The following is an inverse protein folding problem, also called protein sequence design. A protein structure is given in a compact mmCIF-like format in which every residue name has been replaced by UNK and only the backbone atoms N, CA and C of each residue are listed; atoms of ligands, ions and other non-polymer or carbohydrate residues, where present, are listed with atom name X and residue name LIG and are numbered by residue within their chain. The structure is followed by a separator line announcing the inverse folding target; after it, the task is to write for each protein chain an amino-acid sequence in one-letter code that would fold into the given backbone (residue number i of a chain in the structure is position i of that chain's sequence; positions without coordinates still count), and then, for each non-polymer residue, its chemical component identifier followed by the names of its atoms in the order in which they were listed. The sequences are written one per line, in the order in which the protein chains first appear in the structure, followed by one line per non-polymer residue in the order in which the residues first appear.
data_IF_900379619167
#
_entry.id   IF_900379619167
#
_cell.length_a   1.000
_cell.length_b   1.000
_cell.length_c   1.000
_cell.angle_alpha   90.00
_cell.angle_beta   90.00
_cell.angle_gamma   90.00
#
_symmetry.space_group_name_H-M   'P 1'
#
loop_
_entity.id
_entity.type
_entity.pdbx_description
1 polymer ?
#
# COMPACT_ATOMS: atom_id res chain seq x y z
N UNK A 1 -55.06 35.53 -25.41
CA UNK A 1 -54.06 34.26 -25.85
C UNK A 1 -53.01 34.57 -25.35
N UNK A 2 -52.03 34.16 -24.07
CA UNK A 2 -50.70 34.52 -23.31
C UNK A 2 -49.45 33.30 -24.34
N UNK A 3 -48.98 33.55 -24.91
CA UNK A 3 -47.95 32.95 -25.44
C UNK A 3 -46.69 32.71 -24.26
N UNK A 4 -46.01 31.63 -24.41
CA UNK A 4 -45.32 31.78 -22.90
C UNK A 4 -44.03 32.01 -23.94
N UNK A 5 -43.01 32.26 -23.02
CA UNK A 5 -41.40 32.53 -23.34
C UNK A 5 -40.69 31.66 -22.11
N UNK A 6 -40.46 30.28 -23.11
CA UNK A 6 -39.46 29.60 -22.03
C UNK A 6 -37.99 30.15 -22.24
N UNK A 7 -37.56 30.73 -20.92
CA UNK A 7 -36.69 30.63 -21.26
C UNK A 7 -35.55 30.04 -20.24
N UNK A 8 -34.19 29.26 -21.34
CA UNK A 8 -33.42 28.13 -20.87
C UNK A 8 -32.33 28.78 -20.10
N UNK A 9 -32.12 28.67 -18.90
CA UNK A 9 -31.45 28.95 -17.59
C UNK A 9 -30.22 27.84 -18.13
N UNK A 10 -29.54 28.26 -18.73
CA UNK A 10 -27.82 27.21 -18.39
C UNK A 10 -26.98 28.11 -17.38
N UNK A 11 -27.18 26.85 -16.09
CA UNK A 11 -26.52 26.98 -15.13
C UNK A 11 -25.14 26.78 -15.29
N UNK A 12 -24.41 27.76 -15.35
CA UNK A 12 -22.62 27.38 -15.43
C UNK A 12 -21.93 26.39 -14.32
N UNK A 13 -22.02 25.42 -14.01
CA UNK A 13 -21.23 24.52 -13.37
C UNK A 13 -19.86 24.99 -12.79
N UNK A 14 -19.37 25.72 -11.77
CA UNK A 14 -18.05 26.55 -11.69
C UNK A 14 -17.73 25.52 -10.97
N UNK A 15 -16.97 24.80 -11.38
CA UNK A 15 -15.61 23.66 -10.87
C UNK A 15 -14.24 24.79 -9.94
N UNK A 16 -15.04 24.58 -8.65
CA UNK A 16 -14.06 25.00 -7.77
C UNK A 16 -12.52 24.69 -7.69
N UNK A 17 -11.97 25.26 -8.52
CA UNK A 17 -10.43 25.44 -7.73
C UNK A 17 -10.18 24.44 -6.36
N UNK A 18 -9.47 23.91 -5.93
CA UNK A 18 -9.05 23.35 -5.15
C UNK A 18 -7.69 24.20 -4.74
N UNK A 19 -7.68 25.15 -3.56
CA UNK A 19 -6.42 25.95 -3.05
C UNK A 19 -6.43 24.76 -1.61
N UNK A 20 -4.58 24.52 -2.24
CA UNK A 20 -3.90 23.93 -0.46
C UNK A 20 -3.47 25.40 -0.05
N UNK A 21 -3.38 24.70 0.85
CA UNK A 21 -2.76 25.94 2.00
C UNK A 21 -1.31 26.49 1.93
N UNK A 22 -1.75 27.67 1.67
CA UNK A 22 -0.29 29.15 0.75
C UNK A 22 -0.42 28.43 -0.66
N UNK A 23 -1.52 28.97 -1.66
CA UNK A 23 -1.15 29.94 -2.97
C UNK A 23 -0.78 29.35 -3.50
N UNK A 24 -0.15 28.24 -3.54
CA UNK A 24 0.87 27.54 -5.02
C UNK A 24 -0.35 26.70 -6.17
N UNK A 25 -0.84 27.77 -6.73
CA UNK A 25 -1.60 27.03 -7.99
C UNK A 25 -0.55 26.24 -8.32
N UNK A 26 -0.60 24.62 -8.44
CA UNK A 26 0.25 23.65 -9.28
C UNK A 26 -1.14 23.99 -10.64
N UNK A 27 -0.23 24.43 -11.95
CA UNK A 27 -0.76 24.30 -13.00
C UNK A 27 -1.44 23.29 -13.76
N UNK A 28 -0.36 21.66 -13.48
CA UNK A 28 -0.90 20.67 -13.95
C UNK A 28 -1.81 20.30 -13.14
N UNK A 29 -2.03 20.78 -11.88
CA UNK A 29 -3.79 20.42 -11.25
C UNK A 29 -5.13 19.97 -12.20
N UNK A 30 -4.79 20.82 -13.18
CA UNK A 30 -6.27 20.57 -14.21
C UNK A 30 -5.73 19.85 -15.78
N UNK A 31 -4.69 19.60 -15.44
CA UNK A 31 -3.83 18.88 -16.66
C UNK A 31 -4.67 17.29 -16.73
N UNK A 32 -5.15 16.77 -18.56
CA UNK A 32 -5.25 15.46 -18.48
C UNK A 32 -4.54 14.96 -18.09
N UNK A 33 -4.54 13.58 -18.60
CA UNK A 33 -3.56 12.53 -17.05
C UNK A 33 -2.49 12.34 -18.57
N UNK A 34 -2.84 12.30 -20.06
CA UNK A 34 -1.78 12.45 -20.74
C UNK A 34 -0.68 13.24 -20.72
N UNK A 35 -1.23 14.90 -20.30
CA UNK A 35 0.00 15.28 -20.56
C UNK A 35 0.48 15.72 -19.07
N UNK A 36 -0.33 15.15 -18.24
CA UNK A 36 0.25 15.12 -16.86
C UNK A 36 1.55 14.14 -16.69
N UNK A 37 1.68 13.31 -17.55
CA UNK A 37 2.27 11.70 -17.22
C UNK A 37 3.57 11.94 -18.32
N UNK A 38 3.49 13.40 -19.30
CA UNK A 38 4.68 13.67 -19.38
C UNK A 38 5.64 14.72 -19.25
N UNK A 39 5.07 15.00 -17.73
CA UNK A 39 5.90 15.70 -16.58
C UNK A 39 7.12 15.20 -15.88
N UNK A 40 7.94 15.45 -15.96
CA UNK A 40 9.07 15.20 -14.89
C UNK A 40 8.60 15.24 -13.21
N UNK A 41 9.35 13.91 -12.42
CA UNK A 41 8.70 13.66 -11.23
C UNK A 41 9.48 15.40 -10.26
N UNK A 42 10.32 15.44 -10.53
CA UNK A 42 11.48 16.67 -9.79
C UNK A 42 10.54 17.81 -10.03
N UNK A 43 10.08 18.47 -11.44
CA UNK A 43 8.96 19.40 -11.77
C UNK A 43 7.44 19.72 -11.06
N UNK A 44 7.21 18.52 -10.28
CA UNK A 44 5.81 18.54 -9.69
C UNK A 44 5.88 19.68 -8.57
N UNK A 45 7.09 20.37 -8.08
CA UNK A 45 6.95 21.52 -7.06
C UNK A 45 6.18 21.24 -6.27
N UNK A 46 5.59 20.23 -5.72
CA UNK A 46 5.58 19.45 -3.99
C UNK A 46 5.71 19.52 -3.20
N UNK A 47 5.58 19.40 -2.15
CA UNK A 47 6.13 18.88 -0.78
C UNK A 47 4.96 18.29 0.35
N UNK A 48 5.64 18.45 1.75
CA UNK A 48 4.66 17.27 2.64
C UNK A 48 3.68 17.85 3.06
N UNK A 49 3.47 18.87 2.51
CA UNK A 49 2.38 19.77 2.87
C UNK A 49 0.84 19.58 2.24
N UNK A 50 0.64 18.25 1.81
CA UNK A 50 -0.65 17.83 0.70
C UNK A 50 -1.62 17.69 1.99
N UNK A 51 -2.79 17.99 1.59
CA UNK A 51 -4.11 17.98 2.39
C UNK A 51 -4.57 16.52 3.35
N UNK A 52 -3.61 15.64 2.72
CA UNK A 52 -3.68 14.36 3.26
C UNK A 52 -2.82 14.47 4.49
N UNK A 53 -1.39 14.44 3.97
CA UNK A 53 0.06 13.89 4.32
C UNK A 53 0.22 14.70 5.77
N UNK A 54 -0.24 16.42 5.48
CA UNK A 54 0.00 17.21 6.44
C UNK A 54 -0.44 16.70 8.14
N UNK A 55 -2.27 16.40 7.98
CA UNK A 55 -2.64 16.16 9.05
C UNK A 55 -1.96 14.47 9.85
N UNK A 56 -1.77 13.82 9.24
CA UNK A 56 -0.76 12.75 9.37
C UNK A 56 0.01 13.23 9.95
N UNK A 57 0.98 13.94 9.41
CA UNK A 57 2.48 13.81 10.07
C UNK A 57 2.00 14.88 11.60
N UNK A 58 1.54 16.02 11.51
CA UNK A 58 1.04 16.32 12.90
C UNK A 58 0.32 15.51 13.65
N UNK A 59 -0.30 14.64 13.61
CA UNK A 59 -0.80 13.39 14.17
C UNK A 59 0.13 12.87 14.79
N UNK A 60 1.45 12.14 13.83
CA UNK A 60 2.77 11.36 13.88
C UNK A 60 3.40 12.55 15.05
N UNK A 61 3.49 13.42 14.87
CA UNK A 61 4.77 14.20 15.60
C UNK A 61 3.71 14.34 17.11
N UNK A 62 2.45 14.53 17.18
CA UNK A 62 1.88 14.80 18.62
C UNK A 62 1.91 13.21 19.07
N UNK A 63 1.80 11.91 18.60
CA UNK A 63 1.63 10.51 19.03
C UNK A 63 3.43 10.55 19.58
N UNK A 64 4.65 11.05 18.78
CA UNK A 64 5.70 11.16 19.37
C UNK A 64 6.04 11.89 20.71
N UNK A 65 5.44 12.99 21.03
CA UNK A 65 5.31 13.80 21.72
C UNK A 65 4.70 13.60 23.20
N UNK A 66 3.38 12.77 22.73
CA UNK A 66 3.14 12.35 24.46
C UNK A 66 3.94 10.89 24.89
N UNK A 67 4.26 10.32 23.97
CA UNK A 67 5.65 9.28 24.53
C UNK A 67 6.55 9.83 25.28
N UNK A 68 6.83 11.10 25.14
CA UNK A 68 8.11 11.56 25.62
C UNK A 68 9.16 11.54 24.75
N UNK A 69 9.09 11.15 23.38
CA UNK A 69 10.45 11.24 22.90
C UNK A 69 11.19 12.23 22.34
N UNK A 70 12.37 12.57 22.57
CA UNK A 70 12.96 13.68 22.06
C UNK A 70 13.38 13.61 20.52
N UNK A 71 13.33 12.19 19.94
CA UNK A 71 13.40 12.02 18.56
C UNK A 71 12.39 12.67 17.34
N UNK A 72 12.80 12.99 16.78
CA UNK A 72 11.89 13.86 15.97
C UNK A 72 12.37 13.29 14.08
N UNK A 73 11.61 12.27 13.26
CA UNK A 73 11.94 11.58 12.06
C UNK A 73 12.00 13.09 10.91
N UNK A 74 12.77 13.15 10.02
CA UNK A 74 12.73 14.67 9.13
C UNK A 74 12.20 13.40 7.87
N UNK A 75 11.17 14.50 7.20
CA UNK A 75 10.47 13.64 6.18
C UNK A 75 10.44 14.04 4.97
N UNK A 76 10.71 13.58 3.58
CA UNK A 76 10.89 14.08 2.39
C UNK A 76 10.06 13.54 1.20
N UNK A 77 9.49 14.07 0.42
CA UNK A 77 8.57 13.38 -0.89
C UNK A 77 9.97 12.94 -1.92
N UNK A 78 9.66 11.59 -2.28
CA UNK A 78 10.04 10.87 -2.92
C UNK A 78 9.21 9.90 -3.86
N UNK A 79 9.77 9.03 -4.75
CA UNK A 79 8.54 8.05 -5.33
C UNK A 79 7.72 7.11 -4.41
N UNK A 80 8.09 6.40 -3.73
CA UNK A 80 7.76 5.22 -2.56
C UNK A 80 7.64 6.14 -1.19
N UNK A 81 6.80 5.21 -0.49
CA UNK A 81 7.55 4.79 1.28
C UNK A 81 9.49 3.97 1.15
N UNK A 82 9.56 4.50 2.20
CA UNK A 82 11.14 4.05 2.78
C UNK A 82 11.60 4.76 3.29
N UNK A 83 12.62 3.98 4.49
CA UNK A 83 13.43 4.15 5.32
C UNK A 83 15.10 3.56 4.89
N UNK A 84 15.71 4.70 4.61
CA UNK A 84 17.39 4.53 4.12
C UNK A 84 17.81 3.90 5.53
N UNK A 85 18.90 3.16 5.00
CA UNK A 85 19.83 2.58 5.84
C UNK A 85 20.64 3.39 6.53
N UNK A 86 20.89 3.66 7.71
CA UNK A 86 21.33 4.52 8.60
C UNK A 86 20.90 6.29 8.30
N UNK A 87 19.55 6.69 8.47
CA UNK A 87 19.26 7.93 7.91
C UNK A 87 18.04 7.82 9.04
N UNK A 88 18.42 8.77 10.09
CA UNK A 88 16.79 9.12 10.96
C UNK A 88 15.36 9.76 10.65
N UNK A 89 15.31 9.09 9.41
CA UNK A 89 13.81 9.78 8.54
C UNK A 89 13.57 9.12 7.50
N UNK A 90 12.50 9.61 7.08
CA UNK A 90 11.94 8.36 5.89
C UNK A 90 11.10 9.33 4.66
N UNK A 91 11.72 8.57 3.18
CA UNK A 91 10.55 8.78 2.45
C UNK A 91 8.95 8.85 2.32
N UNK A 92 8.51 10.15 1.41
CA UNK A 92 6.92 10.23 1.70
C UNK A 92 6.45 10.08 -0.04
N UNK A 93 5.47 9.18 -0.41
CA UNK A 93 5.17 9.38 -1.97
C UNK A 93 4.58 10.38 -2.43
N UNK A 94 5.28 10.59 -3.41
CA UNK A 94 4.39 12.12 -4.11
C UNK A 94 3.21 12.24 -4.72
N UNK A 95 2.23 10.87 -4.82
CA UNK A 95 0.98 11.16 -4.77
C UNK A 95 0.28 11.24 -3.87
N UNK A 96 0.52 11.43 -2.36
CA UNK A 96 -0.23 11.50 -1.53
C UNK A 96 0.36 12.99 -1.28
N UNK A 97 0.43 13.84 -1.78
CA UNK A 97 1.23 15.31 -1.78
C UNK A 97 -0.46 16.32 -2.28
N UNK A 98 -0.94 15.20 -3.04
CA UNK A 98 -1.48 16.80 -3.96
C UNK A 98 -3.37 15.28 -4.61
N UNK A 99 -4.26 16.06 -4.34
CA UNK A 99 -5.72 14.93 -4.65
C UNK A 99 -5.39 14.55 -6.10
N UNK A 100 -4.82 15.75 -7.07
CA UNK A 100 -4.73 15.32 -8.44
C UNK A 100 -3.67 14.06 -8.87
N UNK A 101 -2.58 13.76 -7.90
CA UNK A 101 -1.76 12.53 -8.07
C UNK A 101 -2.22 11.71 -7.79
N UNK A 102 -3.36 11.83 -6.36
CA UNK A 102 -3.71 10.67 -5.73
C UNK A 102 -4.43 10.09 -6.92
N UNK A 103 -5.10 10.76 -7.78
CA UNK A 103 -6.26 10.07 -9.12
C UNK A 103 -5.33 9.48 -10.03
N UNK A 104 -4.59 10.39 -10.09
CA UNK A 104 -3.36 9.60 -11.11
C UNK A 104 -3.01 7.90 -10.86
N UNK A 105 -2.09 8.12 -9.32
CA UNK A 105 -2.33 6.80 -8.96
C UNK A 105 -3.18 5.96 -9.01
N UNK A 106 -4.25 5.93 -8.27
CA UNK A 106 -5.61 5.45 -8.29
C UNK A 106 -5.69 4.47 -10.28
N UNK A 107 -5.67 5.63 -11.05
CA UNK A 107 -5.82 5.43 -12.35
C UNK A 107 -4.69 4.43 -12.86
N UNK A 108 -3.55 4.82 -12.32
CA UNK A 108 -2.23 3.80 -12.73
C UNK A 108 -2.07 2.88 -12.22
N UNK A 109 -2.41 2.70 -10.64
CA UNK A 109 -2.28 1.21 -10.23
C UNK A 109 -3.42 0.69 -9.68
N UNK A 110 -4.57 1.33 -9.82
CA UNK A 110 -5.79 1.14 -9.11
C UNK A 110 -6.23 0.84 -8.10
N UNK A 111 -5.04 1.62 -6.61
CA UNK A 111 -5.41 2.03 -5.36
C UNK A 111 -4.31 2.81 -4.97
N UNK A 112 -4.62 3.44 -3.89
CA UNK A 112 -3.46 4.71 -3.47
C UNK A 112 -3.20 4.01 -2.05
N UNK A 113 -1.92 3.63 -2.25
CA UNK A 113 -1.00 3.24 -0.65
C UNK A 113 -1.18 3.98 -0.19
N UNK A 114 -1.29 4.41 1.62
CA UNK A 114 -1.72 5.66 2.30
C UNK A 114 -2.50 6.23 1.83
N UNK A 115 -4.08 6.07 1.17
CA UNK A 115 -4.38 7.19 0.09
C UNK A 115 -5.61 7.79 1.34
N UNK A 116 -5.80 6.77 2.45
CA UNK A 116 -6.97 7.24 3.45
C UNK A 116 -6.32 7.44 5.06
N UNK A 117 -6.43 8.32 5.77
CA UNK A 117 -5.98 8.79 7.02
C UNK A 117 -5.22 7.50 7.52
N UNK A 118 -6.69 6.59 7.91
CA UNK A 118 -5.95 5.56 8.73
C UNK A 118 -4.57 4.70 8.16
N UNK A 119 -4.77 4.26 6.72
CA UNK A 119 -3.52 3.62 6.56
C UNK A 119 -2.30 4.14 6.52
N UNK A 120 -2.89 5.65 5.93
CA UNK A 120 -1.34 6.63 5.81
C UNK A 120 -0.58 6.83 7.67
N UNK A 121 -1.78 6.54 8.81
CA UNK A 121 -1.29 6.52 9.87
C UNK A 121 -0.14 5.11 10.84
N UNK A 122 -0.78 4.28 9.48
CA UNK A 122 -0.48 3.10 9.90
C UNK A 122 1.01 2.62 8.80
N UNK A 123 1.22 3.14 7.76
CA UNK A 123 2.58 3.40 7.27
C UNK A 123 3.79 4.08 8.08
N UNK A 124 3.08 5.41 8.58
CA UNK A 124 4.00 6.28 8.93
C UNK A 124 4.26 6.18 10.29
N UNK A 125 3.17 5.02 11.26
CA UNK A 125 4.32 4.77 12.27
C UNK A 125 5.10 3.60 12.33
N UNK A 126 5.07 2.87 11.20
CA UNK A 126 6.03 2.02 10.89
C UNK A 126 6.94 2.32 10.12
N UNK A 127 7.15 3.15 9.31
CA UNK A 127 8.16 3.72 8.64
C UNK A 127 9.07 4.91 10.12
N UNK A 128 8.21 5.62 11.40
CA UNK A 128 9.01 6.00 12.49
C UNK A 128 9.82 4.35 13.36
N UNK A 129 9.34 3.56 13.11
CA UNK A 129 10.04 2.51 13.70
C UNK A 129 11.12 2.27 13.23
N UNK A 130 11.60 2.24 11.67
CA UNK A 130 12.85 2.09 10.79
C UNK A 130 13.54 3.15 11.32
N UNK A 131 13.25 4.39 11.52
CA UNK A 131 14.08 5.85 11.33
C UNK A 131 14.24 5.73 12.71
N UNK A 132 13.37 6.00 14.19
CA UNK A 132 14.23 5.06 15.23
C UNK A 132 15.28 4.23 15.67
N UNK A 133 14.71 3.04 14.82
CA UNK A 133 15.72 1.92 15.15
C UNK A 133 17.37 2.53 14.46
N UNK A 134 17.44 3.07 12.98
CA UNK A 134 18.62 3.53 13.03
C UNK A 134 19.08 5.11 13.81
N UNK A 135 18.13 5.82 14.02
CA UNK A 135 18.40 6.63 15.05
C UNK A 135 19.32 6.53 16.00
N UNK A 136 19.17 4.99 16.86
CA UNK A 136 19.65 4.78 17.73
C UNK A 136 20.43 3.54 17.60
N UNK A 137 20.64 3.20 16.67
CA UNK A 137 21.13 2.26 16.77
C UNK A 137 20.60 1.07 17.17
N UNK A 138 19.68 0.60 17.25
CA UNK A 138 18.71 -0.44 18.04
C UNK A 138 19.19 -1.84 17.54
N UNK A 139 19.08 -2.04 16.45
CA UNK A 139 19.52 -3.44 15.71
C UNK A 139 20.72 -3.80 16.18
N UNK A 140 21.41 -3.12 16.79
CA UNK A 140 23.08 -3.42 17.36
C UNK A 140 22.88 -4.12 18.67
N UNK A 141 21.58 -3.85 19.43
CA UNK A 141 21.52 -4.69 20.16
C UNK A 141 21.46 -5.70 20.67
N UNK A 142 22.34 -6.56 21.30
CA UNK A 142 22.28 -8.11 21.92
C UNK A 142 20.86 -8.57 22.05
N UNK A 143 19.78 -7.85 22.88
CA UNK A 143 18.36 -8.38 23.30
C UNK A 143 17.73 -8.10 22.08
N UNK A 144 17.59 -7.31 21.49
CA UNK A 144 17.13 -6.80 20.09
C UNK A 144 17.47 -8.02 18.96
N UNK A 145 18.55 -8.24 18.74
CA UNK A 145 18.95 -9.22 18.15
C UNK A 145 18.38 -10.99 18.41
N UNK A 146 18.22 -11.01 19.42
CA UNK A 146 17.80 -12.63 20.15
C UNK A 146 16.28 -12.38 20.07
N UNK A 147 15.80 -10.98 20.29
CA UNK A 147 14.26 -11.28 19.93
C UNK A 147 13.42 -11.12 18.34
N UNK A 148 14.39 -10.52 17.18
CA UNK A 148 13.91 -10.19 16.05
C UNK A 148 14.79 -10.80 14.90
N UNK A 149 15.93 -10.88 15.40
CA UNK A 149 17.26 -11.31 14.50
C UNK A 149 17.86 -10.71 14.24
N UNK A 150 19.42 -11.26 13.13
CA UNK A 150 20.33 -9.68 12.81
C UNK A 150 19.44 -9.47 11.29
N UNK A 151 19.98 -7.84 11.72
CA UNK A 151 19.55 -6.60 10.63
C UNK A 151 20.02 -7.07 9.24
N UNK A 152 21.31 -7.49 9.78
CA UNK A 152 22.59 -8.22 8.49
C UNK A 152 21.43 -9.03 7.65
N UNK A 153 20.71 -9.48 7.69
CA UNK A 153 20.25 -10.66 7.06
C UNK A 153 19.50 -9.92 5.85
N UNK A 154 20.38 -10.64 4.64
CA UNK A 154 19.68 -10.65 3.37
C UNK A 154 18.03 -10.36 2.94
N UNK A 155 17.55 -8.83 2.41
CA UNK A 155 16.19 -9.41 2.17
C UNK A 155 16.03 -10.20 1.30
N UNK A 156 14.33 -10.82 1.56
CA UNK A 156 14.10 -12.05 0.19
C UNK A 156 13.62 -11.22 -0.23
N UNK A 157 13.71 -11.77 -1.53
CA UNK A 157 13.05 -11.18 -2.97
C UNK A 157 11.32 -11.78 -3.02
N UNK A 158 11.63 -12.83 -2.17
CA UNK A 158 9.78 -13.47 -1.89
C UNK A 158 9.94 -13.47 -0.42
N UNK A 159 8.46 -13.73 0.48
CA UNK A 159 8.69 -14.26 2.00
C UNK A 159 6.95 -15.29 1.57
N UNK A 160 7.09 -16.28 2.32
CA UNK A 160 5.89 -17.55 2.75
C UNK A 160 5.22 -16.72 3.83
N UNK A 161 4.42 -16.14 4.25
CA UNK A 161 4.09 -15.79 5.91
C UNK A 161 3.78 -16.82 6.15
N UNK A 162 3.62 -17.11 7.48
CA UNK A 162 2.69 -18.14 8.08
C UNK A 162 1.85 -17.81 8.97
N UNK A 163 0.62 -17.68 8.40
CA UNK A 163 -0.60 -16.91 8.93
C UNK A 163 -0.72 -16.75 10.08
N UNK A 164 -0.82 -18.16 10.77
CA UNK A 164 -1.29 -18.64 12.24
C UNK A 164 0.05 -18.59 13.02
N UNK A 165 0.87 -17.80 13.08
CA UNK A 165 2.13 -17.57 13.45
C UNK A 165 1.98 -16.54 14.61
N UNK A 166 1.82 -16.70 15.82
CA UNK A 166 1.77 -15.91 17.23
C UNK A 166 2.79 -15.36 17.22
N UNK A 167 4.33 -15.31 16.85
CA UNK A 167 5.25 -15.04 17.09
C UNK A 167 5.42 -13.31 16.89
N UNK A 168 4.53 -12.98 15.76
CA UNK A 168 4.82 -11.98 15.14
C UNK A 168 3.25 -11.13 15.40
N UNK A 169 3.30 -9.39 15.29
CA UNK A 169 2.33 -8.65 15.65
C UNK A 169 1.72 -8.34 14.28
N UNK A 170 0.20 -7.87 14.18
CA UNK A 170 -0.45 -7.77 12.82
C UNK A 170 -0.60 -6.25 12.48
N UNK A 171 0.18 -5.76 11.52
CA UNK A 171 0.11 -4.54 11.43
C UNK A 171 0.03 -3.75 10.19
N UNK A 172 0.84 -3.78 9.35
CA UNK A 172 0.31 -4.16 7.78
C UNK A 172 -0.10 -5.24 7.56
N UNK A 173 -0.29 -5.47 6.45
CA UNK A 173 -1.23 -6.55 5.71
C UNK A 173 0.13 -7.51 5.61
N UNK A 174 -0.27 -8.66 4.87
CA UNK A 174 0.41 -9.71 4.05
C UNK A 174 1.41 -10.40 5.12
N UNK A 175 0.90 -10.23 6.48
CA UNK A 175 1.96 -10.44 8.13
C UNK A 175 3.53 -9.86 7.67
N UNK A 176 3.28 -8.54 7.46
CA UNK A 176 4.97 -7.84 6.45
C UNK A 176 6.02 -8.15 7.83
N UNK A 177 5.43 -8.15 9.30
CA UNK A 177 6.25 -8.46 10.39
C UNK A 177 7.41 -9.67 10.16
N UNK A 178 6.89 -10.46 9.02
CA UNK A 178 7.48 -11.90 8.78
C UNK A 178 8.88 -12.06 8.09
N UNK A 179 9.01 -10.62 7.22
CA UNK A 179 9.43 -10.35 5.82
C UNK A 179 10.44 -10.30 6.47
N UNK A 180 10.80 -9.64 7.22
CA UNK A 180 12.37 -9.20 8.01
C UNK A 180 12.88 -8.79 9.14
N UNK A 181 13.93 -9.27 9.74
CA UNK A 181 13.86 -9.09 11.45
C UNK A 181 13.72 -7.38 11.23
N UNK A 182 14.15 -6.36 10.52
CA UNK A 182 13.64 -4.88 10.78
C UNK A 182 12.10 -4.35 10.35
N UNK A 183 12.03 -5.51 9.71
CA UNK A 183 10.18 -5.20 9.34
C UNK A 183 9.56 -5.57 10.72
N UNK A 184 9.81 -7.18 11.32
CA UNK A 184 9.38 -7.11 12.57
C UNK A 184 9.29 -6.24 13.76
N UNK A 185 10.33 -5.95 13.82
CA UNK A 185 10.70 -4.39 14.90
C UNK A 185 9.49 -3.13 14.30
N UNK A 186 10.23 -2.90 13.43
CA UNK A 186 8.93 -1.44 12.94
C UNK A 186 7.38 -2.04 12.49
N UNK A 187 7.01 -2.90 12.62
CA UNK A 187 5.26 -3.71 12.67
C UNK A 187 4.98 -3.47 14.36
N UNK A 188 6.04 -4.13 15.41
CA UNK A 188 6.15 -4.19 16.52
C UNK A 188 6.00 -2.66 17.47
N UNK A 189 7.00 -1.85 16.60
CA UNK A 189 6.77 -0.41 16.89
C UNK A 189 5.22 0.27 16.76
N UNK A 190 4.98 0.13 15.30
CA UNK A 190 3.67 0.71 15.07
C UNK A 190 2.62 0.13 15.48
N UNK A 191 2.82 -0.94 16.31
CA UNK A 191 1.91 -1.78 17.01
C UNK A 191 1.71 -0.80 18.86
N UNK A 192 2.61 -1.06 19.07
CA UNK A 192 3.26 -0.44 20.39
C UNK A 192 2.84 1.28 20.41
N UNK A 193 3.14 1.88 19.60
CA UNK A 193 3.11 3.40 18.94
C UNK A 193 1.22 3.65 19.27
N UNK A 194 0.61 3.01 18.61
CA UNK A 194 -0.94 3.28 18.42
C UNK A 194 -1.38 3.37 20.01
N UNK A 195 -1.90 4.69 20.47
CA UNK A 195 -2.51 5.22 21.65
C UNK A 195 -3.49 4.44 22.12
N UNK A 196 -4.67 3.72 21.25
CA UNK A 196 -5.78 3.30 22.00
C UNK A 196 -5.83 1.81 21.79
N UNK A 197 -4.79 1.14 21.55
CA UNK A 197 -4.70 -0.20 21.46
C UNK A 197 -4.55 -0.80 22.53
N UNK A 198 -4.69 -1.84 23.50
CA UNK A 198 -4.51 -2.68 24.59
C UNK A 198 -3.69 -3.70 24.14
N UNK A 199 -2.59 -3.27 23.37
CA UNK A 199 -1.91 -4.28 23.01
C UNK A 199 -1.22 -5.52 24.03
N UNK A 200 -1.29 -5.38 25.02
CA UNK A 200 -1.28 -6.49 26.04
C UNK A 200 -2.28 -6.98 26.79
N UNK A 201 -3.35 -7.34 26.35
CA UNK A 201 -4.75 -7.95 26.12
C UNK A 201 -4.57 -8.61 25.18
N UNK A 202 -4.19 -7.97 23.63
CA UNK A 202 -4.96 -8.37 22.44
C UNK A 202 -3.80 -9.31 21.99
N UNK A 203 -2.73 -9.21 22.29
CA UNK A 203 -1.10 -10.22 22.30
C UNK A 203 -1.32 -11.22 23.36
N UNK A 204 -2.25 -10.90 24.61
CA UNK A 204 -1.62 -12.06 25.88
C UNK A 204 -1.85 -13.09 25.13
N UNK A 205 -0.92 -14.46 25.65
CA UNK A 205 -0.68 -15.16 25.33
C UNK A 205 0.11 -15.51 24.16
N UNK A 206 0.42 -14.67 23.19
CA UNK A 206 1.04 -14.44 22.26
C UNK A 206 2.58 -14.29 22.54
N UNK A 207 3.72 -15.07 21.91
CA UNK A 207 5.06 -15.18 22.04
C UNK A 207 5.82 -13.46 21.29
N UNK A 208 4.78 -12.63 20.57
CA UNK A 208 4.92 -11.69 19.92
C UNK A 208 4.49 -10.45 20.99
N UNK A 209 4.05 -10.77 22.40
CA UNK A 209 3.78 -10.12 23.47
C UNK A 209 5.09 -9.84 24.25
N UNK A 210 6.00 -10.91 23.90
CA UNK A 210 7.89 -10.43 24.64
C UNK A 210 8.63 -9.40 24.04
N UNK A 211 8.21 -8.71 22.44
CA UNK A 211 8.60 -8.43 21.83
C UNK A 211 8.06 -6.48 22.09
N UNK A 212 6.84 -6.66 22.08
CA UNK A 212 5.90 -4.97 22.93
C UNK A 212 6.68 -4.93 23.67
N UNK A 213 6.58 -6.02 25.19
CA UNK A 213 7.53 -5.68 26.58
C UNK A 213 8.50 -5.06 26.09
N UNK A 214 9.26 -5.61 25.55
CA UNK A 214 10.82 -5.04 25.30
C UNK A 214 10.77 -3.92 24.43
N UNK A 215 9.87 -3.79 23.12
CA UNK A 215 9.87 -1.86 22.35
C UNK A 215 9.42 -1.57 23.92
N UNK A 216 8.35 -1.26 24.55
CA UNK A 216 7.76 -0.68 25.84
C UNK A 216 9.45 0.21 26.57
N UNK A 217 10.36 -1.02 27.07
CA UNK A 217 11.27 -0.99 28.34
C UNK A 217 12.35 0.08 27.33
N UNK A 218 12.38 -0.07 26.10
CA UNK A 218 13.21 0.41 25.70
C UNK A 218 12.99 1.65 24.82
N UNK A 219 12.06 1.86 24.40
CA UNK A 219 11.60 3.22 24.20
C UNK A 219 11.38 4.14 25.24
N UNK A 220 10.94 3.90 26.57
CA UNK A 220 10.91 4.49 27.81
C UNK A 220 12.97 4.82 27.86
N UNK A 221 13.43 3.61 28.19
CA UNK A 221 15.14 4.01 28.16
C UNK A 221 16.13 5.21 27.73
N UNK A 222 15.25 5.17 26.20
CA UNK A 222 15.85 6.20 24.97
C UNK A 222 15.14 7.65 25.01
N UNK A 223 13.80 7.32 25.79
CA UNK A 223 13.00 8.97 25.45
C UNK A 223 13.82 9.76 25.52
N UNK A 224 14.48 10.18 26.18
CA UNK A 224 14.92 11.64 26.52
C UNK A 224 16.28 11.70 26.15
N UNK A 225 17.25 10.64 25.83
CA UNK A 225 18.59 10.51 24.99
C UNK A 225 18.68 11.15 23.99
N UNK A 226 19.77 11.30 23.37
CA UNK A 226 19.91 12.12 22.49
C UNK A 226 20.12 10.90 21.09
N UNK A 227 19.40 11.46 19.76
CA UNK A 227 20.12 10.28 18.72
C UNK A 227 21.88 9.78 18.80
N UNK A 228 22.06 8.55 18.22
CA UNK A 228 23.41 9.08 17.68
C UNK A 228 23.51 9.45 16.38
N UNK A 229 22.89 8.61 15.70
CA UNK A 229 23.04 9.27 13.96
C UNK A 229 21.99 10.55 13.98
N UNK A 230 22.12 11.27 13.39
CA UNK A 230 22.01 12.88 13.05
C UNK A 230 21.86 13.44 12.05
N UNK A 231 22.21 12.11 11.03
CA UNK A 231 22.07 12.42 9.88
C UNK A 231 20.67 13.52 9.21
N UNK A 232 20.95 14.18 8.58
CA UNK A 232 19.62 14.45 7.59
C UNK A 232 19.71 14.82 6.19
N UNK A 233 20.53 13.39 5.70
CA UNK A 233 20.82 13.09 4.13
C UNK A 233 19.10 12.63 3.58
N UNK A 234 19.03 12.80 2.51
CA UNK A 234 17.42 12.74 2.00
C UNK A 234 17.96 11.56 0.85
N UNK A 235 17.89 10.29 0.63
CA UNK A 235 17.67 9.43 -0.69
C UNK A 235 16.66 9.47 -1.65
N UNK A 236 17.05 9.90 -2.52
CA UNK A 236 16.04 9.82 -3.82
C UNK A 236 14.80 11.12 -3.73
N UNK A 237 15.42 12.16 -3.30
CA UNK A 237 13.93 13.09 -2.86
C UNK A 237 13.89 13.62 -4.49
N UNK A 238 12.23 13.57 -4.19
CA UNK A 238 11.88 14.39 -5.21
C UNK A 238 12.46 14.97 -6.87
N UNK A 239 13.21 16.19 -5.43
CA UNK A 239 13.49 17.37 -6.52
C UNK A 239 14.70 16.80 -7.71
N UNK A 240 15.44 15.41 -7.29
CA UNK A 240 16.57 14.80 -7.92
C UNK A 240 15.89 14.18 -8.97
N UNK A 241 14.48 13.52 -8.73
CA UNK A 241 14.20 12.34 -9.78
C UNK A 241 13.67 13.09 -10.99
N UNK A 242 14.52 12.45 -12.24
CA UNK A 242 14.00 13.18 -13.69
C UNK A 242 13.05 12.54 -14.76
N UNK A 243 12.85 11.18 -14.02
CA UNK A 243 12.26 10.01 -14.46
C UNK A 243 10.93 11.10 -14.81
N UNK A 244 9.83 10.86 -15.91
CA UNK A 244 8.46 11.54 -16.15
C UNK A 244 7.57 10.29 -15.12
N UNK A 245 6.33 11.15 -15.13
CA UNK A 245 5.25 10.31 -14.56
C UNK A 245 5.29 9.25 -15.48
N UNK A 246 5.04 9.10 -16.45
CA UNK A 246 5.57 7.96 -17.89
C UNK A 246 5.99 7.20 -17.28
N UNK A 247 7.36 7.63 -17.48
CA UNK A 247 8.14 6.25 -17.06
C UNK A 247 8.20 5.69 -15.84
N UNK A 248 8.23 6.51 -14.88
CA UNK A 248 7.58 6.19 -13.22
C UNK A 248 6.63 4.86 -13.68
N UNK A 249 5.41 5.00 -13.96
CA UNK A 249 4.29 4.25 -13.78
C UNK A 249 4.65 2.83 -15.07
N UNK A 250 5.24 3.34 -15.85
CA UNK A 250 5.60 2.26 -16.82
C UNK A 250 6.11 1.29 -15.50
N UNK A 251 7.39 1.65 -15.26
CA UNK A 251 8.73 0.74 -14.67
C UNK A 251 7.85 0.07 -13.09
N UNK A 252 6.95 1.25 -12.44
CA UNK A 252 6.00 0.52 -11.35
C UNK A 252 5.19 -0.73 -11.94
N UNK A 253 4.48 -0.28 -12.95
CA UNK A 253 3.62 -1.46 -13.74
C UNK A 253 4.04 -2.90 -14.26
N UNK A 254 5.47 -2.58 -14.99
CA UNK A 254 6.77 -3.22 -15.32
C UNK A 254 7.38 -4.55 -14.05
N UNK A 255 7.38 -3.45 -12.67
CA UNK A 255 7.57 -4.32 -11.63
C UNK A 255 6.64 -5.09 -11.17
N UNK A 256 5.28 -4.74 -10.76
CA UNK A 256 4.04 -5.47 -10.50
C UNK A 256 2.98 -6.20 -11.24
N UNK A 257 3.30 -5.76 -12.34
CA UNK A 257 2.70 -6.39 -13.47
C UNK A 257 3.38 -7.33 -13.84
N UNK A 258 2.45 -8.49 -14.30
CA UNK A 258 3.14 -10.13 -14.62
C UNK A 258 2.38 -10.30 -16.13
N UNK A 259 3.58 -10.80 -16.75
CA UNK A 259 3.09 -11.82 -17.98
C UNK A 259 3.01 -13.36 -17.26
N UNK A 260 1.85 -13.60 -17.62
CA UNK A 260 1.03 -15.04 -17.11
C UNK A 260 1.01 -15.94 -17.72
N UNK A 261 1.48 -17.29 -17.25
CA UNK A 261 1.10 -18.54 -18.46
C UNK A 261 -0.02 -18.91 -18.03
N UNK A 262 -0.92 -19.80 -19.11
CA UNK A 262 -1.75 -19.95 -19.13
C UNK A 262 -2.57 -21.40 -18.13
N UNK A 263 -2.03 -21.55 -16.86
CA UNK A 263 -2.67 -22.65 -16.32
C UNK A 263 -3.86 -22.17 -15.29
N UNK A 264 -4.83 -21.36 -16.14
CA UNK A 264 -6.06 -21.04 -15.49
C UNK A 264 -7.26 -22.26 -15.92
N UNK A 265 -7.19 -22.89 -17.16
CA UNK A 265 -8.34 -23.19 -17.73
C UNK A 265 -8.48 -24.64 -17.07
N UNK A 266 -8.12 -25.66 -16.38
CA UNK A 266 -8.60 -26.55 -15.33
C UNK A 266 -9.22 -26.15 -14.24
N UNK A 267 -8.74 -24.80 -13.36
CA UNK A 267 -9.30 -24.43 -12.33
C UNK A 267 -10.96 -23.43 -12.74
N UNK A 268 -10.33 -22.95 -13.87
CA UNK A 268 -12.09 -22.12 -14.46
C UNK A 268 -13.06 -23.19 -14.68
N UNK A 269 -12.42 -24.12 -15.00
CA UNK A 269 -13.39 -25.51 -15.73
C UNK A 269 -14.25 -25.93 -14.21
N UNK A 270 -13.85 -25.99 -13.64
CA UNK A 270 -13.84 -26.70 -11.97
C UNK A 270 -15.36 -25.24 -11.23
N UNK A 271 -15.16 -24.38 -11.95
CA UNK A 271 -16.02 -23.24 -11.31
C UNK A 271 -16.90 -22.79 -12.29
N UNK A 272 -16.90 -22.83 -13.55
CA UNK A 272 -17.85 -22.90 -14.55
C UNK A 272 -17.69 -23.68 -15.73
N UNK A 273 -18.49 -23.56 -16.58
CA UNK A 273 -19.08 -24.84 -17.34
C UNK A 273 -19.16 -24.66 -19.06
N UNK A 274 -18.76 -25.05 -19.92
CA UNK A 274 -18.83 -25.16 -21.63
C UNK A 274 -20.10 -26.19 -21.34
N UNK A 275 -20.53 -26.62 -21.12
CA UNK A 275 -21.85 -27.65 -20.86
C UNK A 275 -22.51 -26.76 -21.65
N UNK A 276 -23.25 -27.92 -22.71
CA UNK A 276 -24.52 -27.33 -23.28
C UNK A 276 -25.56 -26.95 -22.79
N UNK A 277 -26.20 -28.36 -21.56
CA UNK A 277 -27.17 -27.14 -20.38
C UNK A 277 -27.06 -26.09 -19.75
N UNK A 278 -25.95 -25.22 -19.91
CA UNK A 278 -25.85 -24.11 -19.59
C UNK A 278 -25.51 -22.76 -20.56
N UNK A 279 -25.75 -23.49 -21.68
CA UNK A 279 -25.84 -22.07 -22.75
C UNK A 279 -26.34 -21.21 -22.44
N UNK A 280 -27.85 -21.31 -22.12
CA UNK A 280 -28.41 -20.01 -21.72
C UNK A 280 -28.05 -19.13 -20.50
N UNK A 281 -27.17 -19.70 -19.88
CA UNK A 281 -26.46 -18.94 -18.24
C UNK A 281 -25.77 -18.18 -18.71
N UNK A 282 -25.43 -16.81 -17.80
CA UNK A 282 -24.61 -15.95 -18.00
C UNK A 282 -23.01 -16.49 -18.08
N UNK A 283 -22.90 -15.73 -19.36
CA UNK A 283 -21.06 -15.62 -19.45
C UNK A 283 -20.52 -15.29 -18.27
N UNK A 284 -19.17 -16.66 -17.75
CA UNK A 284 -18.53 -16.42 -16.62
C UNK A 284 -17.69 -15.10 -16.61
N UNK A 285 -17.13 -14.62 -17.81
CA UNK A 285 -16.49 -13.36 -18.05
C UNK A 285 -17.34 -12.20 -17.93
N UNK A 286 -18.50 -12.03 -18.21
CA UNK A 286 -19.69 -11.10 -17.91
C UNK A 286 -19.83 -11.07 -16.34
N UNK A 287 -19.77 -12.20 -15.84
CA UNK A 287 -19.58 -12.68 -14.20
C UNK A 287 -18.74 -12.04 -13.61
N UNK A 288 -17.65 -12.24 -13.98
CA UNK A 288 -16.29 -11.48 -13.55
C UNK A 288 -15.72 -10.49 -13.91
N UNK A 289 -16.22 -9.53 -15.14
CA UNK A 289 -16.16 -8.18 -15.29
C UNK A 289 -16.93 -7.49 -13.69
N UNK A 290 -18.21 -8.19 -13.87
CA UNK A 290 -19.36 -7.73 -12.86
C UNK A 290 -18.86 -7.42 -11.05
N UNK A 291 -17.70 -8.55 -10.84
CA UNK A 291 -17.35 -8.90 -9.65
C UNK A 291 -16.39 -8.58 -9.63
N UNK A 292 -15.33 -7.96 -10.39
CA UNK A 292 -13.89 -7.64 -10.54
C UNK A 292 -13.38 -6.85 -9.65
N UNK A 293 -14.04 -5.51 -9.04
CA UNK A 293 -13.55 -4.62 -8.28
C UNK A 293 -13.44 -5.31 -6.59
N UNK A 294 -14.86 -5.75 -6.13
CA UNK A 294 -14.82 -6.64 -4.89
C UNK A 294 -13.85 -7.89 -4.64
N UNK A 295 -13.64 -8.20 -5.84
CA UNK A 295 -12.79 -9.75 -5.09
C UNK A 295 -11.24 -9.51 -5.48
N UNK A 296 -10.81 -8.01 -6.45
CA UNK A 296 -9.61 -7.66 -6.25
C UNK A 296 -9.53 -7.21 -4.91
N UNK A 297 -10.57 -6.20 -4.39
CA UNK A 297 -10.11 -5.73 -3.47
C UNK A 297 -10.29 -6.71 -2.17
N UNK A 298 -11.03 -7.42 -2.63
CA UNK A 298 -10.67 -8.29 -1.12
C UNK A 298 -9.63 -9.35 -0.83
N UNK A 299 -9.35 -10.13 -2.19
CA UNK A 299 -7.79 -10.39 -2.75
C UNK A 299 -6.86 -9.39 -2.05
N UNK A 300 -6.74 -8.40 -2.42
CA UNK A 300 -5.52 -7.45 -2.19
C UNK A 300 -5.20 -6.97 -0.47
N UNK A 301 -6.52 -7.31 0.49
CA UNK A 301 -6.60 -6.93 1.68
C UNK A 301 -5.42 -8.44 2.39
N UNK A 302 -6.06 -9.55 1.96
CA UNK A 302 -5.99 -10.66 2.65
C UNK A 302 -4.40 -11.02 1.87
N UNK A 303 -3.74 -10.91 0.79
CA UNK A 303 -2.57 -11.50 -0.03
C UNK A 303 -1.59 -10.28 0.45
N UNK A 304 -1.89 -9.10 0.72
CA UNK A 304 -1.40 -7.83 0.38
C UNK A 304 -0.44 -6.97 -0.55
N UNK A 305 -1.36 -8.12 -1.83
CA UNK A 305 -0.27 -7.61 -3.01
C UNK A 305 -1.17 -6.82 -3.98
N UNK A 306 -0.35 -6.14 -4.75
CA UNK A 306 -0.85 -4.99 -5.48
C UNK A 306 -2.53 -5.09 -5.69
N UNK A 307 -3.30 -4.31 -6.14
CA UNK A 307 -4.63 -3.96 -6.83
C UNK A 307 -4.15 -4.69 -7.97
N UNK A 308 -3.32 -3.48 -8.67
CA UNK A 308 -2.61 -3.91 -10.00
C UNK A 308 -2.50 -4.99 -10.78
N UNK A 309 -1.93 -6.11 -9.60
CA UNK A 309 -0.92 -7.57 -10.31
C UNK A 309 -2.36 -8.31 -10.23
N UNK A 310 -3.05 -8.15 -9.52
CA UNK A 310 -4.28 -8.49 -8.85
C UNK A 310 -5.30 -9.02 -10.30
N UNK A 311 -5.53 -7.70 -10.80
CA UNK A 311 -6.37 -7.23 -12.04
C UNK A 311 -5.81 -7.38 -12.72
N UNK A 312 -4.41 -8.20 -13.76
CA UNK A 312 -3.41 -8.37 -14.50
C UNK A 312 -4.18 -9.87 -14.43
N UNK A 313 -3.99 -10.76 -13.37
CA UNK A 313 -4.35 -12.07 -12.94
C UNK A 313 -5.86 -12.23 -13.66
N UNK A 314 -6.72 -11.39 -12.76
CA UNK A 314 -8.04 -11.83 -13.38
C UNK A 314 -8.17 -10.95 -14.48
N UNK A 315 -7.76 -10.33 -15.29
CA UNK A 315 -7.86 -10.02 -16.85
C UNK A 315 -7.86 -11.35 -17.52
N UNK A 316 -6.55 -11.87 -17.47
CA UNK A 316 -6.00 -12.87 -18.00
C UNK A 316 -7.08 -13.76 -18.16
N UNK A 317 -8.04 -14.24 -16.80
CA UNK A 317 -8.65 -15.37 -16.30
C UNK A 317 -10.18 -14.64 -16.95
N UNK A 318 -10.05 -13.64 -16.97
CA UNK A 318 -11.32 -13.18 -17.94
C UNK A 318 -11.25 -13.81 -19.52
N UNK A 319 -10.35 -13.68 -20.03
CA UNK A 319 -10.06 -13.78 -21.49
C UNK A 319 -9.97 -15.34 -21.47
N UNK A 320 -9.00 -15.85 -20.65
CA UNK A 320 -9.55 -17.25 -20.83
C UNK A 320 -11.18 -17.76 -20.85
N UNK A 321 -12.20 -17.36 -20.15
CA UNK A 321 -13.24 -17.65 -19.82
C UNK A 321 -14.13 -17.31 -20.72
N UNK A 322 -13.62 -16.30 -21.72
CA UNK A 322 -14.48 -15.93 -23.35
C UNK A 322 -13.93 -17.25 -24.20
N UNK A 323 -12.73 -17.46 -23.76
CA UNK A 323 -12.40 -18.14 -25.19
C UNK A 323 -12.33 -19.59 -25.14
N UNK A 324 -13.03 -19.89 -23.97
CA UNK A 324 -13.51 -21.48 -23.65
C UNK A 324 -15.22 -21.40 -23.35
N UNK A 325 -15.42 -20.25 -23.96
CA UNK A 325 -16.87 -20.15 -23.69
C UNK A 325 -17.72 -20.43 -22.56
N UNK A 326 -17.02 -20.49 -21.46
CA UNK A 326 -17.68 -20.64 -19.95
C UNK A 326 -18.95 -19.83 -19.68
N UNK A 327 -19.30 -20.47 -18.89
CA UNK A 327 -21.36 -20.52 -18.29
C UNK A 327 -20.63 -20.45 -16.54
N UNK A 328 -21.71 -19.64 -15.72
CA UNK A 328 -22.08 -19.67 -14.64
C UNK A 328 -22.74 -20.74 -13.96
N UNK A 329 -22.63 -21.51 -13.45
CA UNK A 329 -23.39 -23.11 -13.38
C UNK A 329 -23.82 -23.01 -11.43
N UNK A 330 -23.58 -22.06 -10.47
CA UNK A 330 -23.79 -21.60 -9.69
C UNK A 330 -24.57 -20.26 -9.12
N UNK A 331 -24.79 -20.58 -7.90
CA UNK A 331 -25.61 -18.83 -7.41
C UNK A 331 -24.27 -18.23 -7.20
N UNK A 332 -24.17 -16.95 -7.26
CA UNK A 332 -23.82 -15.53 -7.26
C UNK A 332 -22.59 -15.74 -5.85
N UNK A 333 -22.90 -15.86 -4.92
CA UNK A 333 -22.13 -15.85 -4.04
C UNK A 333 -21.26 -16.94 -3.65
N UNK A 334 -21.47 -18.08 -3.84
CA UNK A 334 -20.89 -19.27 -3.56
C UNK A 334 -19.61 -18.92 -4.75
N UNK A 335 -20.22 -18.59 -6.46
CA UNK A 335 -19.03 -18.06 -7.39
C UNK A 335 -17.96 -17.12 -6.41
N UNK A 336 -18.79 -16.52 -6.19
CA UNK A 336 -17.67 -15.04 -5.65
C UNK A 336 -16.81 -15.72 -4.59
N UNK A 337 -16.85 -16.30 -3.54
CA UNK A 337 -16.19 -17.13 -2.47
C UNK A 337 -15.48 -18.13 -3.14
N UNK A 338 -15.99 -18.98 -4.00
CA UNK A 338 -14.96 -19.77 -4.91
C UNK A 338 -13.87 -19.44 -6.14
N UNK A 339 -14.14 -18.29 -6.60
CA UNK A 339 -13.31 -17.84 -7.20
C UNK A 339 -12.21 -16.46 -6.60
N UNK A 340 -12.72 -16.13 -5.55
CA UNK A 340 -12.16 -15.53 -4.31
C UNK A 340 -10.58 -16.67 -4.11
N UNK A 341 -11.54 -17.52 -3.90
CA UNK A 341 -10.42 -18.62 -3.70
C UNK A 341 -9.36 -19.32 -4.39
N UNK A 342 -9.79 -19.23 -5.61
CA UNK A 342 -8.99 -19.35 -7.11
C UNK A 342 -7.97 -18.41 -7.29
N UNK A 343 -8.54 -16.94 -7.09
CA UNK A 343 -7.39 -16.04 -7.32
C UNK A 343 -6.71 -16.12 -6.39
N UNK A 344 -7.12 -16.41 -5.38
CA UNK A 344 -5.75 -16.31 -4.02
C UNK A 344 -4.63 -17.05 -4.67
N UNK A 345 -5.23 -18.67 -4.40
CA UNK A 345 -4.37 -19.53 -4.22
C UNK A 345 -3.54 -19.26 -6.02
N UNK A 346 -4.39 -19.06 -7.19
CA UNK A 346 -3.10 -18.54 -7.92
C UNK A 346 -1.93 -17.46 -8.18
N UNK A 347 -2.80 -16.43 -7.18
CA UNK A 347 -1.87 -15.44 -6.95
C UNK A 347 -0.34 -16.09 -6.08
N UNK A 348 -1.00 -16.74 -4.68
CA UNK A 348 0.60 -17.57 -4.26
C UNK A 348 0.83 -18.58 -5.26
N UNK A 349 0.40 -19.59 -5.83
CA UNK A 349 1.13 -20.60 -6.56
C UNK A 349 2.01 -19.52 -8.06
N UNK A 350 1.73 -18.00 -8.40
CA UNK A 350 2.65 -17.44 -9.04
C UNK A 350 3.57 -16.77 -8.09
N UNK A 351 3.31 -16.54 -7.04
CA UNK A 351 4.91 -16.16 -6.11
C UNK A 351 5.51 -16.97 -6.11
N UNK A 352 5.33 -18.20 -5.93
CA UNK A 352 5.51 -19.46 -5.66
C UNK A 352 6.61 -19.96 -6.55
N UNK A 353 6.62 -19.37 -7.84
CA UNK A 353 7.58 -19.69 -9.58
C UNK A 353 8.59 -18.12 -9.19
N UNK A 354 8.66 -17.13 -8.26
CA UNK A 354 9.97 -16.71 -8.50
C UNK A 354 10.20 -15.60 -9.50
N UNK A 355 8.99 -14.35 -9.88
CA UNK A 355 8.66 -14.00 -10.89
C UNK A 355 9.04 -12.08 -10.63
N UNK A 356 8.34 -11.86 -9.47
CA UNK A 356 7.97 -10.74 -8.32
C UNK A 356 9.05 -10.31 -7.28
N UNK A 357 8.86 -8.97 -7.80
CA UNK A 357 9.94 -8.44 -6.82
C UNK A 357 9.19 -7.24 -5.33
N UNK A 358 9.10 -7.46 -4.14
CA UNK A 358 8.35 -6.83 -3.09
C UNK A 358 8.61 -4.93 -3.71
N UNK A 359 7.67 -4.44 -3.42
CA UNK A 359 7.88 -2.96 -2.82
C UNK A 359 7.25 -2.50 -1.74
N UNK A 360 8.18 -1.71 -1.18
CA UNK A 360 8.16 -1.17 0.49
C UNK A 360 6.48 -1.01 0.99
#
# INVERSE_FOLDING_TARGET
MAGERKTISTKSTRRKAYRSGRGRRFVWADWPDEKLLDMRLCDLGVGVEGPLLKPCLAQLYQEIDRRGMRFRPHCWVSSEWFTPDGIPGFAVPFYLTHPRLMQLEERQMLEIEGGTHEECMRILRHELGHAIDHAYLLHRRRKWQELFGKSSKPYPTFYQPRPYSRRYVLHLDSWYAQSHPDEDFAETFAVWMRPRVQWRKRYHGWPALKKLEYVDALMAEIATGKPIVTSRARHEPLSRLRTTLREHYQDKQAKYGSEYPDFYDHDLRQLFSDAPRHADNEPAARFLKRVRIEIRQLVARWTGEYEYTLDQVLSDMIGRCEELDLRVVSGERQLKIDFSILLTVQTMNYLHTGRHRMGM
#
